data_IF_318519040326
#
_entry.id   IF_318519040326
#
_cell.length_a   1.000
_cell.length_b   1.000
_cell.length_c   1.000
_cell.angle_alpha   90.00
_cell.angle_beta   90.00
_cell.angle_gamma   90.00
#
_symmetry.space_group_name_H-M   'P 1'
#
loop_
_entity.id
_entity.type
_entity.pdbx_description
1 polymer ?
#
# COMPACT_ATOMS: atom_id res chain seq x y z
N UNK A 1 -20.65 5.52 -22.54
CA UNK A 1 -21.85 5.47 -22.57
C UNK A 1 -22.10 6.70 -21.36
N UNK A 2 -23.20 7.14 -20.81
CA UNK A 2 -23.52 8.15 -19.55
C UNK A 2 -23.18 7.20 -18.62
N UNK A 3 -22.82 7.63 -17.51
CA UNK A 3 -22.75 6.46 -15.96
C UNK A 3 -24.28 6.85 -14.75
N UNK A 4 -24.79 5.81 -14.53
CA UNK A 4 -26.07 5.50 -13.99
C UNK A 4 -25.76 5.10 -12.09
N UNK A 5 -24.81 5.14 -12.13
CA UNK A 5 -24.35 4.78 -10.31
C UNK A 5 -23.12 5.27 -9.65
N UNK A 6 -22.94 5.83 -8.58
CA UNK A 6 -22.21 6.35 -8.03
C UNK A 6 -21.03 5.05 -7.85
N UNK A 7 -19.60 5.17 -8.39
CA UNK A 7 -18.54 4.23 -8.42
C UNK A 7 -18.82 3.34 -9.72
N UNK A 8 -19.77 3.56 -10.88
CA UNK A 8 -19.45 2.61 -12.31
C UNK A 8 -17.75 3.01 -12.99
N UNK A 9 -17.28 4.30 -12.63
CA UNK A 9 -16.29 4.71 -13.04
C UNK A 9 -14.99 5.08 -11.65
N UNK A 10 -14.27 4.21 -11.74
CA UNK A 10 -13.32 3.93 -10.97
C UNK A 10 -11.62 4.40 -11.62
N UNK A 11 -11.29 5.15 -11.94
CA UNK A 11 -10.16 5.40 -12.08
C UNK A 11 -8.77 5.51 -11.29
N UNK A 12 -7.85 4.45 -11.76
CA UNK A 12 -7.30 4.10 -11.12
C UNK A 12 -6.09 4.76 -11.07
N UNK A 13 -5.68 5.87 -10.13
CA UNK A 13 -4.70 6.69 -9.84
C UNK A 13 -3.41 6.25 -9.24
N UNK A 14 -1.92 6.19 -10.27
CA UNK A 14 -1.36 5.63 -10.13
C UNK A 14 -0.85 6.38 -8.93
N UNK A 15 -0.09 6.03 -7.49
CA UNK A 15 0.04 6.11 -6.39
C UNK A 15 -0.75 7.56 -5.69
N UNK A 16 -2.19 7.22 -6.09
CA UNK A 16 -3.25 8.38 -4.76
C UNK A 16 -2.45 7.70 -3.68
N UNK A 17 -1.96 8.89 -2.78
CA UNK A 17 -1.53 8.94 -1.40
C UNK A 17 -2.17 9.70 -0.35
N UNK A 18 -2.95 9.11 0.67
CA UNK A 18 -3.42 10.14 1.71
C UNK A 18 -1.99 10.18 2.16
N UNK A 19 -2.08 11.55 2.76
CA UNK A 19 -1.19 12.06 3.85
C UNK A 19 -1.47 11.29 5.76
N UNK A 20 -2.59 10.75 5.41
CA UNK A 20 -2.77 10.04 6.28
C UNK A 20 -2.37 8.98 6.65
N UNK A 21 -1.20 8.52 7.45
CA UNK A 21 -0.64 7.17 7.38
C UNK A 21 -1.10 6.21 8.35
N UNK A 22 -1.68 6.64 9.35
CA UNK A 22 -2.24 5.65 10.61
C UNK A 22 -3.35 4.66 9.53
N UNK A 23 -3.37 4.78 8.89
CA UNK A 23 -4.95 3.64 7.93
C UNK A 23 -3.87 2.68 6.60
N UNK A 24 -4.48 1.49 6.44
CA UNK A 24 -3.76 0.72 5.47
C UNK A 24 -3.52 1.59 3.80
N UNK A 25 -2.13 0.96 3.59
CA UNK A 25 -1.81 1.56 1.76
C UNK A 25 -3.09 1.40 1.05
N UNK A 26 -3.43 2.72 0.68
CA UNK A 26 -4.24 2.96 -0.38
C UNK A 26 -3.71 2.95 -1.77
N UNK A 27 -2.19 2.52 -2.11
CA UNK A 27 -1.84 2.17 -3.10
C UNK A 27 -1.59 1.17 -4.12
N UNK A 28 -2.21 0.70 -4.98
CA UNK A 28 -1.47 -0.55 -5.31
C UNK A 28 -0.70 -0.50 -5.79
N UNK A 29 0.76 -0.09 -5.58
CA UNK A 29 2.07 -0.39 -6.50
C UNK A 29 2.00 -1.52 -7.15
N UNK A 30 2.22 -2.89 -6.08
CA UNK A 30 2.44 -4.12 -6.41
C UNK A 30 1.44 -4.24 -7.61
N UNK A 31 0.36 -3.96 -7.87
CA UNK A 31 0.18 -3.92 -9.45
C UNK A 31 1.11 -3.68 -10.36
N UNK A 32 1.43 -2.40 -10.18
CA UNK A 32 2.59 -1.93 -11.20
C UNK A 32 3.94 -2.52 -11.57
N UNK A 33 4.03 -3.45 -10.87
CA UNK A 33 5.44 -4.43 -11.07
C UNK A 33 5.01 -5.17 -11.99
N UNK A 34 4.02 -4.42 -12.56
CA UNK A 34 3.74 -5.79 -14.23
C UNK A 34 3.80 -4.62 -15.18
N UNK A 35 3.74 -3.72 -14.93
CA UNK A 35 3.64 -2.50 -16.07
C UNK A 35 4.70 -1.70 -16.56
N UNK A 36 4.96 -0.89 -15.05
CA UNK A 36 6.44 0.04 -15.35
C UNK A 36 7.68 -0.81 -15.39
N UNK A 37 8.67 -0.56 -15.98
CA UNK A 37 10.57 -0.63 -15.80
C UNK A 37 10.92 -0.52 -14.51
N UNK A 38 10.96 -1.86 -13.57
CA UNK A 38 11.69 -2.29 -12.63
C UNK A 38 12.48 -1.91 -12.09
N UNK A 39 13.74 -0.68 -12.77
CA UNK A 39 14.31 -0.04 -11.99
C UNK A 39 13.73 1.25 -11.53
N UNK A 40 12.66 1.53 -11.93
CA UNK A 40 12.54 2.99 -11.45
C UNK A 40 11.30 2.92 -10.47
N UNK A 41 10.42 1.76 -10.52
CA UNK A 41 9.49 1.15 -9.45
C UNK A 41 9.96 1.17 -8.45
N UNK A 42 11.24 0.26 -8.08
CA UNK A 42 11.71 -0.44 -6.71
C UNK A 42 12.10 0.80 -5.96
N UNK A 43 12.64 1.84 -7.12
CA UNK A 43 13.39 3.15 -5.81
C UNK A 43 12.19 3.86 -5.64
N UNK A 44 10.90 4.18 -6.49
CA UNK A 44 9.96 4.74 -5.98
C UNK A 44 9.57 3.76 -4.52
N UNK A 45 8.88 2.79 -5.20
CA UNK A 45 8.53 1.66 -4.11
C UNK A 45 8.85 1.98 -2.28
N UNK A 46 10.57 1.48 -2.59
CA UNK A 46 11.07 1.98 -1.21
C UNK A 46 11.00 3.36 -0.83
N UNK A 47 11.20 4.22 -1.62
CA UNK A 47 11.39 5.44 -0.86
C UNK A 47 9.55 5.83 -0.27
N UNK A 48 8.74 5.14 -1.41
CA UNK A 48 7.11 5.49 -0.42
C UNK A 48 7.44 5.08 1.31
N UNK A 49 7.50 3.43 0.85
CA UNK A 49 7.27 2.69 2.15
C UNK A 49 8.36 2.84 3.26
N UNK A 50 9.45 3.78 3.02
CA UNK A 50 10.56 3.83 3.95
C UNK A 50 9.98 5.45 4.51
N UNK A 51 9.01 6.19 3.78
CA UNK A 51 8.11 7.42 4.22
C UNK A 51 6.95 7.43 5.00
N UNK A 52 6.46 6.13 4.62
CA UNK A 52 5.36 6.25 5.86
C UNK A 52 5.84 5.25 6.95
N UNK A 53 7.01 4.42 7.23
CA UNK A 53 7.27 3.90 8.20
C UNK A 53 7.71 4.81 8.84
N UNK A 54 8.47 6.07 8.78
CA UNK A 54 8.98 7.01 9.30
C UNK A 54 8.19 7.70 10.08
N UNK A 55 7.00 8.18 9.44
CA UNK A 55 6.21 9.04 10.57
C UNK A 55 5.02 8.06 11.30
N UNK A 56 4.90 6.65 10.65
CA UNK A 56 4.11 5.40 12.27
C UNK A 56 5.29 5.53 13.34
N UNK A 57 6.55 5.18 12.82
CA UNK A 57 7.63 5.24 14.30
C UNK A 57 7.49 6.43 14.84
N UNK A 58 7.52 7.53 14.08
CA UNK A 58 7.50 9.02 15.01
C UNK A 58 6.25 8.91 15.94
N UNK A 59 5.11 8.75 15.03
CA UNK A 59 3.73 8.47 15.74
C UNK A 59 3.73 7.58 17.20
N UNK A 60 4.62 6.54 17.10
CA UNK A 60 5.12 5.57 18.44
C UNK A 60 5.45 6.24 19.22
N UNK A 61 6.72 6.70 18.79
CA UNK A 61 7.44 7.84 19.78
C UNK A 61 6.78 8.82 20.73
N UNK A 62 5.83 9.32 19.82
CA UNK A 62 5.31 10.10 20.20
C UNK A 62 4.20 9.77 21.54
N UNK A 63 3.38 8.73 20.89
CA UNK A 63 2.26 8.54 21.80
C UNK A 63 2.68 7.14 22.40
N UNK A 64 2.68 6.84 22.40
CA UNK A 64 3.45 5.11 23.43
C UNK A 64 3.49 5.52 24.50
N UNK A 65 2.00 4.93 25.45
CA UNK A 65 2.10 5.16 26.51
C UNK A 65 2.75 4.55 28.05
N UNK A 66 2.99 5.05 28.97
CA UNK A 66 4.01 4.48 30.15
C UNK A 66 3.06 3.26 30.38
N UNK A 67 3.43 2.10 30.82
CA UNK A 67 2.98 1.19 31.55
C UNK A 67 2.42 -0.02 30.23
N UNK A 68 2.88 0.15 28.87
CA UNK A 68 2.47 -0.92 27.93
C UNK A 68 2.98 -2.28 28.50
N UNK A 69 2.49 -3.07 27.79
CA UNK A 69 2.66 -4.59 27.66
C UNK A 69 3.72 -5.22 26.63
N UNK A 70 4.31 -6.44 27.12
CA UNK A 70 5.16 -6.35 26.05
C UNK A 70 4.41 -6.82 24.45
N UNK A 71 2.81 -7.51 24.38
CA UNK A 71 2.51 -7.74 23.49
C UNK A 71 1.31 -6.26 22.36
N UNK A 72 1.18 -5.30 23.71
CA UNK A 72 1.19 -3.81 22.86
C UNK A 72 1.56 -3.55 22.30
N UNK A 73 3.38 -3.73 22.68
CA UNK A 73 4.33 -2.77 21.87
C UNK A 73 4.68 -3.64 20.95
N UNK A 74 4.84 -4.65 20.82
CA UNK A 74 4.91 -5.40 19.54
C UNK A 74 4.24 -5.20 18.79
N UNK A 75 2.54 -5.50 19.01
CA UNK A 75 1.78 -4.78 17.68
C UNK A 75 1.96 -3.45 17.18
N UNK A 76 1.93 -2.51 18.10
CA UNK A 76 2.74 -1.16 18.04
C UNK A 76 3.44 -0.74 16.67
N UNK A 77 4.91 -1.40 17.33
CA UNK A 77 5.71 -1.83 16.52
C UNK A 77 5.54 -2.57 14.79
N UNK A 78 4.99 -3.69 15.05
CA UNK A 78 4.67 -4.59 13.91
C UNK A 78 3.98 -3.55 12.89
N UNK A 79 2.83 -2.62 13.02
CA UNK A 79 2.06 -1.88 12.83
C UNK A 79 2.82 -0.57 12.08
N UNK A 80 3.43 -0.17 12.56
CA UNK A 80 4.38 0.47 12.34
C UNK A 80 5.23 0.64 11.45
N UNK A 81 5.28 -0.82 10.76
CA UNK A 81 7.02 -0.95 9.83
C UNK A 81 6.42 -2.42 8.85
N UNK A 82 5.23 -2.40 9.09
CA UNK A 82 3.89 -3.52 8.26
C UNK A 82 4.00 -2.96 6.56
N UNK A 83 4.26 -2.03 6.55
CA UNK A 83 4.24 -1.79 4.99
C UNK A 83 5.52 -1.91 4.00
N UNK A 84 6.91 -1.76 5.12
CA UNK A 84 8.18 -2.11 4.66
C UNK A 84 7.82 -3.64 4.69
N UNK A 85 7.52 -4.29 5.41
CA UNK A 85 7.67 -5.87 5.09
C UNK A 85 6.90 -6.26 4.14
N UNK A 86 5.74 -6.16 4.50
CA UNK A 86 5.36 -6.07 2.64
C UNK A 86 5.90 -5.99 1.17
N UNK A 87 6.18 -4.74 0.80
CA UNK A 87 7.28 -4.05 0.39
C UNK A 87 8.37 -5.18 -0.12
N UNK A 88 8.99 -5.57 1.05
CA UNK A 88 10.13 -6.96 1.01
C UNK A 88 9.54 -8.08 0.79
N UNK A 89 9.14 -8.49 0.73
CA UNK A 89 7.67 -9.71 0.21
C UNK A 89 7.37 -10.05 -1.18
N UNK A 90 6.70 -8.87 -1.38
CA UNK A 90 6.55 -7.83 -2.45
C UNK A 90 7.71 -8.46 -3.94
N UNK A 91 8.73 -7.58 -3.14
CA UNK A 91 9.92 -7.56 -4.37
C UNK A 91 10.85 -8.94 -4.26
N UNK A 92 10.90 -9.40 -3.35
CA UNK A 92 10.71 -11.18 -3.56
C UNK A 92 10.33 -12.27 -4.06
N UNK A 93 8.72 -12.13 -4.05
CA UNK A 93 7.63 -13.03 -4.94
C UNK A 93 8.26 -12.51 -6.25
N UNK A 94 8.28 -11.34 -6.97
CA UNK A 94 8.57 -10.81 -8.22
C UNK A 94 7.62 -10.39 -8.69
N UNK A 95 7.43 -10.75 -10.15
CA UNK A 95 6.23 -10.33 -11.06
C UNK A 95 5.00 -11.68 -10.69
N UNK A 96 3.83 -10.64 -10.73
CA UNK A 96 2.50 -11.64 -10.37
C UNK A 96 1.68 -11.05 -11.23
N UNK A 97 0.83 -12.15 -11.85
CA UNK A 97 0.01 -11.01 -13.14
C UNK A 97 -1.37 -10.79 -12.57
N UNK A 98 -1.07 -9.40 -12.88
CA UNK A 98 -2.36 -8.55 -12.51
C UNK A 98 -3.84 -8.91 -12.66
N UNK A 99 -4.30 -8.69 -11.81
CA UNK A 99 -6.11 -8.89 -12.13
C UNK A 99 -6.33 -8.24 -12.94
N UNK A 100 -7.06 -8.43 -14.11
CA UNK A 100 -7.95 -7.65 -14.67
C UNK A 100 -9.11 -7.35 -14.29
N UNK A 101 -9.50 -6.41 -14.08
CA UNK A 101 -10.70 -5.72 -13.75
C UNK A 101 -11.70 -5.68 -14.75
N UNK A 102 -11.32 -5.78 -16.00
CA UNK A 102 -12.09 -5.76 -17.31
C UNK A 102 -12.82 -7.47 -17.01
N UNK A 103 -13.98 -7.72 -16.51
CA UNK A 103 -14.68 -9.23 -17.25
C UNK A 103 -15.51 -8.72 -17.92
N UNK A 104 -15.14 -9.18 -19.42
CA UNK A 104 -16.11 -8.63 -20.32
C UNK A 104 -16.74 -9.78 -19.84
N UNK A 105 -18.22 -8.93 -19.94
CA UNK A 105 -19.44 -9.30 -19.66
C UNK A 105 -19.84 -9.86 -21.29
N UNK A 106 -19.98 -10.97 -21.89
CA UNK A 106 -19.89 -11.10 -23.38
C UNK A 106 -21.55 -11.73 -23.02
N UNK A 107 -21.95 -10.32 -23.38
CA UNK A 107 -23.44 -10.64 -23.51
C UNK A 107 -23.86 -10.51 -25.33
N UNK A 108 -23.67 -11.51 -25.71
CA UNK A 108 -24.46 -12.12 -27.08
C UNK A 108 -24.65 -11.37 -28.31
#
# INVERSE_FOLDING_TARGET
APLDEPGERITMVNAYESLDVGHDLQCRTRDLIAVDDHEVLYAEWVRHVAWRARHRLAAVERDAPFGLDADAAVEMLERAVEDVRSAIDDMRAGYRESEHYEQRVDDR
#
